data_IF_984947401948
#
_entry.id   IF_984947401948
#
_cell.length_a   1.000
_cell.length_b   1.000
_cell.length_c   1.000
_cell.angle_alpha   90.00
_cell.angle_beta   90.00
_cell.angle_gamma   90.00
#
_symmetry.space_group_name_H-M   'P 1'
#
loop_
_entity.id
_entity.type
_entity.pdbx_description
1 polymer ?
#
# COMPACT_ATOMS: atom_id res chain seq x y z
N UNK A 1 14.70 -41.30 -18.54
CA UNK A 1 14.49 -41.21 -17.38
C UNK A 1 13.87 -40.23 -16.51
N UNK A 2 13.21 -40.20 -15.82
CA UNK A 2 11.79 -39.52 -15.65
C UNK A 2 12.51 -38.69 -14.08
N UNK A 3 13.16 -37.64 -14.03
CA UNK A 3 13.04 -36.72 -12.66
C UNK A 3 11.71 -36.63 -11.93
N UNK A 4 11.86 -37.35 -10.49
CA UNK A 4 10.47 -36.93 -9.50
C UNK A 4 10.82 -35.58 -9.11
N UNK A 5 10.15 -35.02 -8.68
CA UNK A 5 10.61 -33.69 -7.93
C UNK A 5 11.12 -33.86 -6.58
N UNK A 6 11.06 -35.03 -6.32
CA UNK A 6 11.73 -35.55 -4.69
C UNK A 6 13.68 -35.27 -4.88
N UNK A 7 14.09 -35.85 -6.05
CA UNK A 7 15.08 -35.19 -6.10
C UNK A 7 16.27 -33.38 -5.65
N UNK A 8 14.90 -32.73 -5.50
CA UNK A 8 15.24 -31.22 -5.20
C UNK A 8 16.05 -31.36 -3.93
N UNK A 9 17.52 -31.14 -4.02
CA UNK A 9 18.55 -30.71 -3.26
C UNK A 9 17.72 -30.23 -2.30
N UNK A 10 18.17 -30.45 -0.64
CA UNK A 10 18.25 -29.65 0.44
C UNK A 10 19.55 -28.45 0.06
N UNK A 11 18.91 -26.99 -0.39
CA UNK A 11 19.30 -26.38 -0.24
C UNK A 11 19.76 -25.90 0.81
N UNK A 12 20.94 -25.55 1.47
CA UNK A 12 20.50 -25.07 2.66
C UNK A 12 20.32 -23.59 2.91
N UNK A 13 18.99 -23.24 3.42
CA UNK A 13 18.74 -21.47 3.15
C UNK A 13 19.31 -21.17 4.56
N UNK A 14 20.68 -20.26 3.74
CA UNK A 14 21.22 -19.33 4.19
C UNK A 14 20.29 -18.73 5.26
N UNK A 15 20.66 -18.66 6.59
CA UNK A 15 19.63 -18.01 7.65
C UNK A 15 19.93 -16.61 7.50
N UNK A 16 18.47 -16.32 6.66
CA UNK A 16 18.03 -15.01 6.85
C UNK A 16 17.41 -14.79 8.54
N UNK A 17 18.05 -14.60 8.95
CA UNK A 17 17.39 -13.76 10.41
C UNK A 17 15.72 -13.60 9.50
N UNK A 18 14.52 -13.80 10.27
CA UNK A 18 13.59 -13.42 10.26
C UNK A 18 13.48 -12.03 10.37
N UNK A 19 13.41 -11.09 9.50
CA UNK A 19 13.29 -10.08 9.98
C UNK A 19 11.67 -9.60 10.16
N UNK A 20 11.43 -9.37 11.89
CA UNK A 20 10.22 -9.21 12.16
C UNK A 20 9.53 -8.05 11.00
N UNK A 21 8.39 -7.85 10.75
CA UNK A 21 8.04 -6.89 10.36
C UNK A 21 7.59 -5.92 10.88
N UNK A 22 8.34 -5.00 11.49
CA UNK A 22 8.24 -3.88 12.15
C UNK A 22 7.43 -3.04 11.71
N UNK A 23 6.00 -3.23 12.06
CA UNK A 23 4.59 -2.64 11.84
C UNK A 23 4.68 -0.98 11.86
N UNK A 24 6.12 -0.31 11.82
CA UNK A 24 6.23 1.32 11.98
C UNK A 24 5.91 1.81 10.45
N UNK A 25 5.13 1.28 9.61
CA UNK A 25 4.87 1.52 8.20
C UNK A 25 3.46 2.95 8.59
N UNK A 26 4.34 4.42 9.08
CA UNK A 26 2.69 5.30 9.30
C UNK A 26 1.92 5.19 8.70
N UNK A 27 1.26 6.00 9.56
CA UNK A 27 -0.75 6.11 9.16
C UNK A 27 -0.60 6.16 7.88
N UNK A 28 -1.24 5.31 7.14
CA UNK A 28 -2.16 5.46 5.90
C UNK A 28 -2.68 6.43 5.45
N UNK A 29 -2.21 7.65 4.62
CA UNK A 29 -3.31 8.84 4.75
C UNK A 29 -4.05 8.96 3.20
N UNK A 30 -5.20 8.98 3.14
CA UNK A 30 -5.88 9.30 1.68
C UNK A 30 -5.89 10.29 1.86
N UNK A 31 -5.76 10.82 0.19
CA UNK A 31 -5.59 12.34 -0.30
C UNK A 31 -6.84 12.24 -1.51
N UNK A 32 -7.77 13.08 -1.25
CA UNK A 32 -9.08 13.40 -2.33
C UNK A 32 -7.75 14.57 -3.32
N UNK A 33 -7.60 14.06 -4.91
CA UNK A 33 -7.35 15.31 -5.57
C UNK A 33 -8.08 16.40 -5.89
N UNK A 34 -9.97 15.91 -6.17
CA UNK A 34 -10.33 16.94 -6.41
C UNK A 34 -10.92 17.86 -4.90
N UNK A 35 -11.01 17.39 -3.83
CA UNK A 35 -11.09 18.27 -2.96
C UNK A 35 -10.06 18.82 -2.14
N UNK A 36 -8.96 18.63 -2.64
CA UNK A 36 -7.03 18.91 -2.35
C UNK A 36 -7.42 18.87 -1.20
N UNK A 37 -7.86 17.92 -0.37
CA UNK A 37 -7.77 17.66 1.58
C UNK A 37 -7.71 16.01 1.42
N UNK A 38 -6.80 15.88 2.73
CA UNK A 38 -6.90 14.71 3.67
C UNK A 38 -8.78 14.56 3.79
N UNK A 39 -8.99 12.72 3.41
CA UNK A 39 -10.22 12.26 3.51
C UNK A 39 -9.91 11.00 4.24
N UNK A 40 -11.10 10.43 4.64
CA UNK A 40 -11.20 9.19 5.19
C UNK A 40 -11.59 8.37 4.02
N UNK A 41 -11.22 7.71 2.84
CA UNK A 41 -11.52 7.18 1.55
C UNK A 41 -12.39 6.02 1.93
N UNK A 42 -14.06 5.76 1.24
CA UNK A 42 -14.39 4.46 1.56
C UNK A 42 -14.36 3.73 0.45
N UNK A 43 -13.58 2.34 0.80
CA UNK A 43 -13.54 1.32 0.18
C UNK A 43 -14.93 0.76 -0.68
N UNK A 44 -15.13 1.34 -2.10
CA UNK A 44 -16.34 0.69 -2.19
C UNK A 44 -16.14 -0.78 -2.57
N UNK A 45 -15.10 -1.46 -2.74
CA UNK A 45 -14.85 -2.94 -3.38
C UNK A 45 -13.56 -3.95 -1.93
N UNK A 46 -14.15 -4.98 -1.64
CA UNK A 46 -12.86 -5.45 -1.05
C UNK A 46 -12.29 -6.15 -2.03
N UNK A 47 -12.48 -6.13 -2.87
CA UNK A 47 -11.48 -7.07 -3.81
C UNK A 47 -10.37 -6.14 -4.53
N UNK A 48 -11.32 -5.03 -4.82
CA UNK A 48 -10.47 -3.77 -5.72
C UNK A 48 -10.23 -2.64 -4.93
N UNK A 49 -8.91 -2.55 -5.22
CA UNK A 49 -8.45 -1.19 -4.74
C UNK A 49 -8.75 0.24 -5.40
N UNK A 50 -10.71 0.43 -5.38
CA UNK A 50 -10.90 0.91 -5.37
C UNK A 50 -11.45 1.83 -4.25
N UNK A 51 -11.58 3.33 -4.35
CA UNK A 51 -11.92 4.63 -3.24
C UNK A 51 -12.53 5.47 -3.52
N UNK A 52 -13.40 5.90 -2.32
CA UNK A 52 -14.35 6.98 -3.15
C UNK A 52 -14.26 7.88 -2.11
N UNK A 53 -13.88 9.11 -2.53
CA UNK A 53 -14.53 10.61 -1.52
C UNK A 53 -15.58 10.63 -0.51
N UNK A 54 -15.50 11.06 0.25
CA UNK A 54 -17.24 10.96 1.02
C UNK A 54 -17.68 12.38 0.38
N UNK A 55 -16.89 13.07 0.49
CA UNK A 55 -17.27 14.45 0.11
C UNK A 55 -17.67 14.84 -1.43
N UNK A 56 -17.00 14.40 -2.17
CA UNK A 56 -17.45 14.72 -3.85
C UNK A 56 -17.60 13.70 -4.47
N UNK A 57 -17.43 12.34 -3.72
CA UNK A 57 -18.16 11.11 -4.78
C UNK A 57 -17.13 10.78 -5.79
N UNK A 58 -15.83 11.52 -5.77
CA UNK A 58 -14.33 11.31 -6.61
C UNK A 58 -13.78 9.87 -6.55
N UNK A 59 -13.42 9.69 -7.44
CA UNK A 59 -12.81 8.18 -7.58
C UNK A 59 -11.19 8.50 -7.44
N UNK A 60 -10.60 9.72 -7.54
CA UNK A 60 -9.44 10.24 -7.35
C UNK A 60 -8.98 10.52 -6.14
N UNK A 61 -8.60 9.42 -5.54
CA UNK A 61 -7.66 9.63 -4.28
C UNK A 61 -6.14 8.62 -4.65
N UNK A 62 -5.53 9.45 -3.84
CA UNK A 62 -4.39 9.05 -3.75
C UNK A 62 -3.91 8.73 -2.28
N UNK A 63 -3.19 7.39 -2.23
CA UNK A 63 -2.78 6.42 -1.35
C UNK A 63 -1.21 6.90 -1.33
N UNK A 64 -1.17 7.08 0.27
CA UNK A 64 0.29 7.56 1.34
C UNK A 64 0.71 7.44 2.06
N UNK A 65 1.74 7.47 2.88
CA UNK A 65 1.85 8.14 3.91
C UNK A 65 1.57 9.46 4.62
N UNK A 66 1.45 9.73 5.96
CA UNK A 66 1.03 11.24 5.89
C UNK A 66 2.39 12.14 5.50
N UNK A 67 3.64 11.29 5.41
CA UNK A 67 4.86 12.05 4.78
C UNK A 67 4.64 12.59 3.38
N UNK A 68 4.43 11.65 2.64
CA UNK A 68 4.80 11.49 1.03
C UNK A 68 3.27 12.60 0.62
N UNK A 69 2.08 12.25 1.41
CA UNK A 69 1.01 13.00 0.85
C UNK A 69 1.55 14.56 1.21
N UNK A 70 1.75 14.83 2.46
CA UNK A 70 1.91 16.29 2.74
C UNK A 70 3.04 17.15 1.31
N UNK A 71 4.56 15.99 1.66
CA UNK A 71 5.57 16.98 0.44
C UNK A 71 5.11 17.13 -0.75
N UNK A 72 4.27 16.27 -1.70
CA UNK A 72 3.33 16.17 -2.98
C UNK A 72 2.51 17.28 -3.20
N UNK A 73 1.79 17.43 -1.63
CA UNK A 73 0.63 18.32 -2.46
C UNK A 73 0.90 20.04 -1.50
N UNK A 74 1.59 19.93 -0.75
CA UNK A 74 2.20 20.99 0.27
C UNK A 74 3.58 22.25 -0.90
N UNK A 75 4.01 21.69 -1.58
CA UNK A 75 4.96 22.28 -2.57
C UNK A 75 3.85 22.86 -3.78
N UNK A 76 2.75 22.89 -3.90
CA UNK A 76 2.14 23.81 -4.63
C UNK A 76 2.10 25.47 -4.44
N UNK A 77 2.83 26.12 -4.12
CA UNK A 77 2.56 27.78 -3.83
C UNK A 77 3.54 28.54 -4.48
#
# INVERSE_FOLDING_TARGET
>A
MATSYNDLVNIPTFEKKKEEFTQERGDMSFYCRDCQQKVDAIRLNPNKYIYECPLCKGKRISIGTESSVKEVYSKRR
#
